data_IF_029272915120
#
_entry.id   IF_029272915120
#
_cell.length_a   1.000
_cell.length_b   1.000
_cell.length_c   1.000
_cell.angle_alpha   90.00
_cell.angle_beta   90.00
_cell.angle_gamma   90.00
#
_symmetry.space_group_name_H-M   'P 1'
#
loop_
_entity.id
_entity.type
_entity.pdbx_description
1 polymer ?
#
# COMPACT_ATOMS: atom_id res chain seq x y z
N UNK A 1 -1.30 32.90 11.64
CA UNK A 1 -0.24 32.03 12.19
C UNK A 1 -0.63 30.56 11.60
N UNK A 2 -0.42 30.00 10.55
CA UNK A 2 -0.94 28.76 10.04
C UNK A 2 -0.01 27.69 10.99
N UNK A 3 -0.12 27.32 11.74
CA UNK A 3 0.60 26.07 12.46
C UNK A 3 0.66 24.93 11.42
N UNK A 4 1.85 25.04 10.53
CA UNK A 4 2.17 23.26 10.15
C UNK A 4 2.11 22.85 10.47
N UNK A 5 1.34 21.76 11.13
CA UNK A 5 1.35 20.58 11.87
C UNK A 5 1.57 19.54 10.24
N UNK A 6 3.08 18.94 10.54
CA UNK A 6 3.34 18.31 9.05
C UNK A 6 2.25 16.89 9.54
N UNK A 7 1.25 16.75 8.51
CA UNK A 7 0.49 15.85 8.52
C UNK A 7 1.67 14.19 8.59
N UNK A 8 1.31 13.45 9.48
CA UNK A 8 2.44 12.26 9.23
C UNK A 8 1.62 10.64 8.20
N UNK A 9 2.29 10.61 7.49
CA UNK A 9 1.51 9.57 6.37
C UNK A 9 2.83 8.70 7.09
N UNK A 10 2.00 7.27 6.89
CA UNK A 10 3.33 6.27 7.28
C UNK A 10 2.89 5.01 6.40
N UNK A 11 3.54 4.30 5.25
CA UNK A 11 3.36 3.24 4.75
C UNK A 11 4.40 2.14 4.93
N UNK A 12 3.82 0.83 5.80
CA UNK A 12 4.64 -0.13 6.27
C UNK A 12 4.13 -1.30 5.21
N UNK A 13 5.18 -2.34 4.95
CA UNK A 13 4.83 -3.49 3.96
C UNK A 13 5.11 -4.83 4.72
N UNK A 14 4.68 -5.70 5.23
CA UNK A 14 4.92 -6.74 6.06
C UNK A 14 4.66 -8.01 4.67
N UNK A 15 5.26 -8.98 4.90
CA UNK A 15 5.33 -10.49 4.01
C UNK A 15 4.64 -11.15 5.07
N UNK A 16 4.21 -12.03 4.99
CA UNK A 16 3.14 -13.11 5.56
C UNK A 16 4.03 -14.54 5.24
N UNK A 17 4.58 -14.98 6.54
CA UNK A 17 5.04 -16.46 6.73
C UNK A 17 4.70 -17.52 7.69
N UNK A 18 3.93 -18.75 7.21
CA UNK A 18 3.29 -19.62 7.31
C UNK A 18 3.90 -20.16 8.51
N UNK A 19 3.28 -20.39 9.80
CA UNK A 19 3.95 -20.81 10.90
C UNK A 19 2.43 -21.78 11.29
N UNK A 20 2.14 -23.03 10.86
CA UNK A 20 1.62 -23.98 11.18
C UNK A 20 0.26 -23.56 10.17
N UNK A 21 -1.24 -22.75 11.37
CA UNK A 21 -1.68 -22.86 11.25
C UNK A 21 -1.94 -21.34 11.39
N UNK A 22 -1.19 -20.05 11.38
CA UNK A 22 -1.18 -18.72 11.85
C UNK A 22 -0.11 -17.72 10.52
N UNK A 23 -0.16 -16.84 10.23
CA UNK A 23 1.21 -16.03 10.17
C UNK A 23 2.07 -15.17 10.68
N UNK A 24 2.96 -15.33 10.55
CA UNK A 24 3.67 -14.40 10.89
C UNK A 24 4.08 -13.19 10.23
N UNK A 25 3.90 -11.87 10.39
CA UNK A 25 4.16 -10.55 9.62
C UNK A 25 5.56 -10.17 9.78
N UNK A 26 6.85 -10.14 9.03
CA UNK A 26 7.88 -9.51 8.94
C UNK A 26 7.91 -8.30 8.19
N UNK A 27 8.87 -7.01 8.37
CA UNK A 27 8.55 -5.93 7.55
C UNK A 27 9.32 -6.22 6.39
N UNK A 28 8.77 -5.82 5.31
CA UNK A 28 9.76 -6.18 4.28
C UNK A 28 10.89 -6.04 3.74
N UNK A 29 11.63 -5.05 4.33
CA UNK A 29 13.12 -4.42 4.72
C UNK A 29 13.46 -5.26 5.54
N UNK A 30 12.88 -6.16 6.60
CA UNK A 30 13.82 -7.28 6.79
C UNK A 30 13.94 -8.56 6.71
N UNK A 31 13.17 -8.67 5.56
CA UNK A 31 13.28 -9.76 5.36
C UNK A 31 14.42 -10.47 4.40
N UNK A 32 15.02 -11.71 4.33
CA UNK A 32 15.94 -12.11 3.60
C UNK A 32 15.87 -12.89 2.86
N UNK A 33 14.96 -13.99 2.77
CA UNK A 33 14.10 -15.04 1.62
C UNK A 33 12.67 -14.89 1.63
N UNK A 34 11.71 -14.82 0.71
CA UNK A 34 10.69 -14.90 0.37
C UNK A 34 10.23 -16.02 1.41
N UNK A 35 8.74 -16.18 1.79
CA UNK A 35 7.67 -16.81 2.49
C UNK A 35 7.83 -17.74 1.50
N UNK A 36 7.18 -19.32 2.08
CA UNK A 36 6.99 -20.22 1.18
C UNK A 36 5.92 -20.48 1.01
N UNK A 37 5.84 -19.75 -0.48
CA UNK A 37 4.43 -20.02 -1.39
C UNK A 37 3.89 -20.85 -2.03
N UNK A 38 4.78 -21.79 -1.69
CA UNK A 38 3.80 -23.39 -1.98
C UNK A 38 2.48 -24.02 -2.11
N UNK A 39 2.04 -23.56 -0.98
CA UNK A 39 1.17 -23.60 -0.05
C UNK A 39 -0.26 -23.20 -1.04
N UNK A 40 0.48 -21.81 -0.51
CA UNK A 40 -0.62 -20.79 -1.18
C UNK A 40 -0.99 -20.30 -2.39
N UNK A 41 0.16 -20.72 -3.47
CA UNK A 41 0.59 -19.85 -4.61
C UNK A 41 0.91 -18.44 -4.74
N UNK A 42 0.07 -17.96 -4.04
CA UNK A 42 0.44 -16.19 -3.49
C UNK A 42 1.43 -15.83 -3.05
N UNK A 43 1.92 -14.66 -3.18
CA UNK A 43 2.95 -14.48 -1.73
C UNK A 43 1.97 -13.59 -0.91
N UNK A 44 1.87 -14.20 0.06
CA UNK A 44 0.94 -13.32 1.14
C UNK A 44 1.57 -12.12 2.00
N UNK A 45 0.84 -11.44 2.34
CA UNK A 45 1.21 -9.78 3.02
C UNK A 45 0.47 -8.83 3.43
N UNK A 46 0.85 -7.83 3.74
CA UNK A 46 -0.12 -6.60 3.91
C UNK A 46 0.02 -5.38 3.64
N UNK A 47 0.01 -4.54 3.56
CA UNK A 47 -0.21 -3.22 3.91
C UNK A 47 -0.33 -2.05 4.94
N UNK A 48 0.62 -1.38 5.46
CA UNK A 48 -0.21 -0.57 6.75
C UNK A 48 -0.39 0.74 6.39
N UNK A 49 -1.30 1.52 6.18
CA UNK A 49 -1.11 2.64 5.77
C UNK A 49 -1.78 3.63 6.73
N UNK A 50 -0.96 4.24 7.47
CA UNK A 50 -1.43 5.28 8.67
C UNK A 50 -1.55 6.95 7.98
N UNK A 51 -2.05 7.77 8.73
CA UNK A 51 -2.61 8.70 8.24
C UNK A 51 -3.17 9.90 9.58
N UNK A 52 -1.90 10.79 10.31
CA UNK A 52 -2.28 11.18 11.41
C UNK A 52 -2.63 10.73 12.69
N UNK A 53 -1.89 9.54 12.64
CA UNK A 53 -2.09 7.90 13.27
C UNK A 53 -3.33 7.41 13.41
N UNK A 54 -4.12 7.58 12.57
CA UNK A 54 -5.29 6.26 12.09
C UNK A 54 -4.80 5.56 11.06
N UNK A 55 -5.38 4.43 11.30
CA UNK A 55 -4.59 3.22 10.50
C UNK A 55 -5.84 2.83 9.84
N UNK A 56 -5.71 3.32 8.54
CA UNK A 56 -6.51 3.17 6.82
C UNK A 56 -6.63 1.71 6.27
N UNK A 57 -5.40 1.24 6.13
CA UNK A 57 -5.37 0.30 5.41
C UNK A 57 -4.24 -0.12 7.09
N UNK A 58 -5.16 -1.62 7.73
CA UNK A 58 -4.42 -2.28 8.46
C UNK A 58 -3.75 -3.23 8.42
N UNK A 59 -2.88 -3.41 9.10
CA UNK A 59 -2.26 -5.22 9.35
C UNK A 59 -2.55 -6.68 9.55
N UNK A 60 -3.73 -6.17 9.85
CA UNK A 60 -4.70 -7.41 9.99
C UNK A 60 -4.85 -8.05 8.39
N UNK A 61 -5.43 -7.39 7.50
CA UNK A 61 -5.56 -7.48 6.30
C UNK A 61 -4.68 -8.00 5.37
N UNK A 62 -4.16 -9.58 5.59
CA UNK A 62 -3.17 -10.53 4.48
C UNK A 62 -4.09 -11.15 3.47
N UNK A 63 -3.23 -10.60 2.36
CA UNK A 63 -3.46 -10.63 1.27
C UNK A 63 -2.78 -10.98 -0.12
N UNK A 64 -2.70 -11.22 -1.23
CA UNK A 64 -1.77 -11.17 -2.40
C UNK A 64 -1.29 -9.87 -2.20
N UNK A 65 -0.09 -9.97 -1.79
CA UNK A 65 0.58 -8.35 -1.52
C UNK A 65 1.27 -7.90 -2.53
N UNK A 66 1.23 -9.05 -3.94
CA UNK A 66 1.75 -8.54 -4.99
C UNK A 66 0.55 -7.81 -6.39
N UNK A 67 -0.45 -8.45 -6.10
CA UNK A 67 -1.66 -7.81 -6.75
C UNK A 67 -1.91 -6.62 -6.03
N UNK A 68 -1.63 -6.50 -4.55
CA UNK A 68 -1.96 -5.11 -3.81
C UNK A 68 -1.53 -3.83 -4.11
N UNK A 69 -0.11 -3.95 -4.01
CA UNK A 69 1.05 -3.28 -4.73
C UNK A 69 1.10 -2.67 -6.11
N UNK A 70 0.67 -3.77 -6.88
CA UNK A 70 0.25 -3.50 -8.65
C UNK A 70 -0.90 -2.56 -8.43
N UNK A 71 -1.82 -2.65 -7.64
CA UNK A 71 -3.28 -1.70 -7.33
C UNK A 71 -2.68 -0.14 -7.35
N UNK A 72 -2.07 -0.79 -6.37
CA UNK A 72 -1.02 0.92 -5.30
C UNK A 72 -0.61 1.76 -6.12
N UNK A 73 0.10 1.11 -6.99
CA UNK A 73 0.79 1.48 -8.03
C UNK A 73 -0.02 2.53 -9.03
N UNK A 74 -0.91 2.10 -9.54
CA UNK A 74 -2.20 2.35 -10.22
C UNK A 74 -2.59 3.83 -9.39
N UNK A 75 -3.14 2.99 -8.23
CA UNK A 75 -3.72 4.46 -7.34
C UNK A 75 -2.63 5.87 -7.47
N UNK A 76 -1.26 5.35 -6.90
CA UNK A 76 -0.47 6.49 -7.41
C UNK A 76 -0.52 7.38 -8.43
N UNK A 77 -0.35 6.42 -9.88
CA UNK A 77 -0.80 7.26 -11.68
C UNK A 77 -2.38 8.04 -11.04
N UNK A 78 -3.23 7.56 -10.92
CA UNK A 78 -4.67 7.69 -11.08
C UNK A 78 -4.87 9.38 -9.96
N UNK A 79 -4.04 9.64 -9.17
CA UNK A 79 -4.18 10.72 -8.06
C UNK A 79 -3.07 11.83 -8.70
N UNK A 80 -2.33 11.02 -9.27
CA UNK A 80 -0.88 12.29 -10.51
C UNK A 80 -1.91 12.60 -11.17
N UNK A 81 -2.63 11.87 -11.58
CA UNK A 81 -3.79 12.55 -12.80
C UNK A 81 -4.58 13.32 -12.46
N UNK A 82 -5.18 13.52 -11.34
CA UNK A 82 -6.48 14.14 -10.58
C UNK A 82 -7.34 13.14 -10.74
N UNK A 83 -7.22 12.04 -10.63
CA UNK A 83 -8.03 11.26 -10.52
C UNK A 83 -8.34 10.89 -9.21
N UNK A 84 -10.11 10.13 -9.22
CA UNK A 84 -10.72 9.56 -7.77
C UNK A 84 -10.19 7.99 -8.29
N UNK A 85 -10.25 6.86 -7.28
CA UNK A 85 -9.72 5.60 -7.57
C UNK A 85 -10.12 5.01 -6.68
N UNK A 86 -10.69 3.58 -6.88
CA UNK A 86 -11.28 2.50 -5.87
C UNK A 86 -11.03 1.05 -6.27
N UNK A 87 -10.41 0.09 -5.18
CA UNK A 87 -10.30 -1.16 -5.84
C UNK A 87 -11.06 -1.81 -4.48
N UNK A 88 -10.70 -3.23 -4.16
CA UNK A 88 -11.33 -4.46 -3.72
C UNK A 88 -9.85 -5.14 -3.62
N UNK A 89 -9.54 -5.86 -1.99
CA UNK A 89 -8.65 -6.53 -2.07
C UNK A 89 -8.96 -7.73 -2.70
N UNK A 90 -7.95 -8.48 -3.35
CA UNK A 90 -7.93 -9.73 -4.05
C UNK A 90 -8.71 -10.80 -3.72
N UNK A 91 -8.40 -10.88 -2.65
CA UNK A 91 -9.17 -12.01 -2.56
C UNK A 91 -9.78 -12.03 -0.71
N UNK A 92 -10.70 -10.44 -0.82
CA UNK A 92 -11.34 -10.26 0.30
C UNK A 92 -12.22 -9.25 0.03
N UNK A 93 -13.23 -9.15 0.53
CA UNK A 93 -14.84 -8.54 0.28
C UNK A 93 -14.76 -7.11 1.20
N UNK A 94 -12.68 -6.19 0.72
CA UNK A 94 -12.46 -5.07 1.78
C UNK A 94 -12.21 -4.26 0.53
N UNK A 95 -13.23 -3.01 0.47
CA UNK A 95 -12.99 -2.14 -0.57
C UNK A 95 -12.24 -0.74 0.39
N UNK A 96 -11.19 -0.20 -0.78
CA UNK A 96 -10.30 0.89 -0.17
C UNK A 96 -10.67 2.24 -1.52
N UNK A 97 -10.86 3.30 -1.20
CA UNK A 97 -11.19 4.21 -2.30
C UNK A 97 -9.54 5.60 -1.75
N UNK A 98 -10.02 6.41 -2.48
CA UNK A 98 -8.74 7.26 -2.66
C UNK A 98 -9.83 8.71 -4.00
N UNK A 99 -10.52 9.47 -2.76
CA UNK A 99 -11.32 10.88 -3.60
C UNK A 99 -10.47 11.94 -3.43
N UNK A 100 -10.38 12.71 -4.40
CA UNK A 100 -9.51 13.86 -4.37
C UNK A 100 -10.96 14.71 -3.86
N UNK A 101 -10.50 15.98 -2.84
CA UNK A 101 -10.93 16.84 -1.80
C UNK A 101 -10.46 18.07 -2.21
N UNK A 102 -11.03 19.30 -1.93
CA UNK A 102 -10.67 20.71 -2.36
C UNK A 102 -9.52 21.44 -1.73
N UNK A 103 -8.76 21.82 -1.98
CA UNK A 103 -7.73 22.31 -1.40
C UNK A 103 -6.03 21.64 -1.39
N UNK A 104 -6.22 20.55 -2.43
CA UNK A 104 -5.00 19.79 -2.04
C UNK A 104 -5.02 18.38 -1.42
N UNK A 105 -6.29 18.15 -1.07
CA UNK A 105 -6.33 17.07 0.19
C UNK A 105 -6.81 15.61 -0.78
N UNK A 106 -6.80 14.34 -0.42
CA UNK A 106 -7.44 13.24 -0.67
C UNK A 106 -8.04 12.76 0.69
N UNK A 107 -9.19 12.37 0.11
CA UNK A 107 -9.99 10.81 1.42
C UNK A 107 -9.67 9.92 1.36
N UNK A 108 -9.27 9.00 1.83
CA UNK A 108 -8.80 7.84 1.90
C UNK A 108 -9.22 7.42 2.98
N UNK A 109 -9.88 6.01 2.67
CA UNK A 109 -10.66 5.17 3.15
C UNK A 109 -10.89 3.31 2.98
N UNK A 110 -11.23 2.98 3.81
CA UNK A 110 -11.52 1.40 3.47
C UNK A 110 -12.95 1.11 4.16
N UNK A 111 -13.80 0.01 3.64
CA UNK A 111 -14.90 -0.68 4.11
C UNK A 111 -14.59 -2.01 4.40
N UNK A 112 -15.12 -2.88 5.36
CA UNK A 112 -14.94 -4.10 5.60
C UNK A 112 -16.53 -4.45 6.23
N UNK A 113 -16.54 -5.42 5.69
CA UNK A 113 -18.62 -5.81 6.29
C UNK A 113 -18.57 -4.61 7.13
N UNK A 114 -19.28 -3.66 5.99
CA UNK A 114 -20.02 -2.19 6.51
C UNK A 114 -19.49 -1.46 7.93
N UNK A 115 -18.42 -2.03 8.40
CA UNK A 115 -17.38 -1.05 9.13
C UNK A 115 -17.08 0.16 7.68
N UNK A 116 -16.57 1.28 8.04
CA UNK A 116 -16.00 2.28 7.26
C UNK A 116 -15.26 3.00 8.06
N UNK A 117 -13.75 2.77 7.50
CA UNK A 117 -12.76 4.60 7.85
C UNK A 117 -12.91 4.77 6.95
N UNK A 118 -12.39 6.55 7.58
CA UNK A 118 -11.99 7.32 6.19
C UNK A 118 -11.03 8.53 6.83
N UNK A 119 -10.32 8.82 6.44
CA UNK A 119 -9.25 10.48 7.19
C UNK A 119 -8.93 11.03 5.16
N UNK A 120 -8.56 12.22 5.87
CA UNK A 120 -7.99 13.25 4.88
C UNK A 120 -6.82 13.02 4.74
N UNK A 121 -5.84 13.16 3.64
CA UNK A 121 -4.68 13.80 3.79
C UNK A 121 -4.03 14.30 2.59
N UNK A 122 -2.67 15.08 2.89
CA UNK A 122 -2.40 15.80 1.74
C UNK A 122 -2.38 15.08 0.56
N UNK A 123 -2.52 15.57 -0.93
CA UNK A 123 -2.46 14.62 -2.19
C UNK A 123 -1.10 14.05 -2.15
N UNK A 124 -0.12 15.08 -2.39
CA UNK A 124 1.56 14.90 -2.61
C UNK A 124 1.87 14.74 -1.90
N UNK A 125 1.63 14.31 -0.69
CA UNK A 125 2.72 14.14 0.57
C UNK A 125 2.50 12.48 0.37
N UNK A 126 1.25 11.90 0.24
CA UNK A 126 0.56 10.72 0.49
C UNK A 126 0.92 10.12 -1.02
N UNK A 127 0.99 10.78 -2.14
CA UNK A 127 1.64 10.06 -3.47
C UNK A 127 3.07 9.74 -3.09
N UNK A 128 3.71 11.03 -2.44
CA UNK A 128 5.38 10.43 -2.71
C UNK A 128 5.17 9.80 -1.08
N UNK A 129 4.76 9.05 -0.30
CA UNK A 129 4.83 8.31 0.75
C UNK A 129 4.60 7.07 0.05
N UNK A 130 3.72 6.58 -0.47
CA UNK A 130 2.89 5.57 -1.30
C UNK A 130 3.84 4.93 -2.31
N UNK A 131 4.66 6.28 -3.45
CA UNK A 131 5.73 5.85 -4.22
C UNK A 131 6.88 4.68 -3.69
N UNK A 132 7.63 6.06 -2.90
CA UNK A 132 8.86 5.35 -2.02
C UNK A 132 8.56 4.11 -1.39
N UNK A 133 7.47 4.06 -0.82
CA UNK A 133 7.04 2.46 -0.38
C UNK A 133 7.09 1.26 -0.89
N UNK A 134 6.52 2.06 -1.91
CA UNK A 134 6.19 0.71 -3.33
C UNK A 134 7.75 0.68 -4.12
N UNK A 135 8.02 1.19 -4.34
CA UNK A 135 9.79 1.47 -4.99
C UNK A 135 10.69 0.83 -3.86
N UNK A 136 10.75 0.66 -2.90
CA UNK A 136 11.35 -0.18 -1.95
C UNK A 136 10.64 -1.79 -1.69
N UNK A 137 9.31 -1.15 -1.58
CA UNK A 137 8.93 -3.20 -1.76
C UNK A 137 9.56 -3.69 -3.01
N UNK A 138 9.25 -3.09 -4.62
CA UNK A 138 9.80 -3.94 -5.61
C UNK A 138 10.86 -4.40 -5.77
N UNK A 139 11.83 -3.20 -5.44
CA UNK A 139 13.48 -3.20 -5.55
C UNK A 139 13.49 -4.43 -4.38
N UNK A 140 12.78 -4.53 -3.14
CA UNK A 140 12.58 -5.75 -1.93
C UNK A 140 12.73 -6.99 -2.49
N UNK A 141 11.65 -6.80 -3.50
CA UNK A 141 10.98 -8.18 -3.95
C UNK A 141 12.16 -9.21 -5.46
N UNK A 142 12.89 -8.44 -5.82
CA UNK A 142 13.88 -8.35 -6.89
C UNK A 142 15.02 -8.39 -6.05
N UNK A 143 15.59 -7.87 -5.35
CA UNK A 143 16.54 -8.48 -4.23
C UNK A 143 16.64 -10.25 -3.93
N UNK A 144 15.43 -10.11 -3.24
CA UNK A 144 15.14 -11.58 -2.43
C UNK A 144 14.60 -12.78 -3.66
N UNK A 145 14.30 -12.59 -4.64
CA UNK A 145 13.34 -13.35 -5.42
C UNK A 145 14.14 -13.56 -6.77
N UNK A 146 14.93 -12.92 -7.11
CA UNK A 146 15.20 -12.29 -8.66
C UNK A 146 14.42 -12.32 -9.69
N UNK A 147 13.07 -12.10 -9.19
CA UNK A 147 12.19 -11.48 -9.71
C UNK A 147 11.78 -9.66 -10.00
N UNK A 148 11.63 -9.45 -10.96
CA UNK A 148 11.84 -8.06 -12.12
C UNK A 148 10.37 -7.63 -12.04
N UNK A 149 10.40 -6.45 -12.04
CA UNK A 149 9.00 -5.46 -11.85
C UNK A 149 9.33 -4.29 -12.39
N UNK A 150 9.73 -4.28 -13.83
CA UNK A 150 10.03 -2.67 -14.72
C UNK A 150 8.79 -1.92 -14.92
N UNK A 151 7.77 -2.38 -15.06
CA UNK A 151 7.26 -1.43 -15.47
C UNK A 151 6.36 -0.56 -14.15
N UNK A 152 6.23 -1.70 -12.94
CA UNK A 152 6.24 -0.84 -11.70
C UNK A 152 6.93 0.33 -11.21
N UNK A 153 8.13 -0.24 -11.42
CA UNK A 153 9.25 0.70 -11.26
C UNK A 153 9.23 2.08 -12.04
N UNK A 154 9.28 1.59 -13.37
CA UNK A 154 8.99 2.41 -14.30
C UNK A 154 7.60 3.60 -13.87
N UNK A 155 7.25 3.11 -13.54
CA UNK A 155 5.32 4.11 -13.38
C UNK A 155 5.58 4.97 -11.55
N UNK A 156 6.36 4.04 -10.84
CA UNK A 156 6.87 4.69 -9.65
C UNK A 156 7.88 5.62 -9.78
N UNK A 157 9.15 5.92 -11.21
CA UNK A 157 10.02 6.82 -10.85
C UNK A 157 9.85 7.59 -12.09
N UNK A 158 8.82 8.34 -13.08
CA UNK A 158 8.16 8.64 -13.39
C UNK A 158 8.32 9.80 -13.51
N UNK A 159 9.23 10.79 -14.32
CA UNK A 159 9.14 12.09 -13.92
C UNK A 159 7.87 13.33 -13.76
N UNK A 160 7.91 14.02 -12.69
CA UNK A 160 6.81 14.64 -12.24
C UNK A 160 6.47 14.50 -10.67
N UNK A 161 7.05 13.89 -10.09
CA UNK A 161 6.68 13.72 -8.54
C UNK A 161 7.07 15.21 -8.21
#
# INVERSE_FOLDING_TARGET
MTSNLYETIDVDTFLAYSDKDCYTLVRVNECNVLPDTRKTKDLLGSVELTVNGKKIIDRQYIDDILLLWIDLVNVVADLREGKNTSSYYPDQPIRYWFCRSKGGRVIVGLENGGNKFETSANVEQLIEVLRLAGIMFFQKIEQISNQFYPRQLRQLNADGY
#
